data_IF_517236188963
#
_entry.id   IF_517236188963
#
_cell.length_a   1.000
_cell.length_b   1.000
_cell.length_c   1.000
_cell.angle_alpha   90.00
_cell.angle_beta   90.00
_cell.angle_gamma   90.00
#
_symmetry.space_group_name_H-M   'P 1'
#
loop_
_entity.id
_entity.type
_entity.pdbx_description
1 polymer ?
#
# COMPACT_ATOMS: atom_id res chain seq x y z
N UNK A 1 -6.72 -20.01 -16.91
CA UNK A 1 -5.82 -19.82 -16.28
C UNK A 1 -4.50 -19.66 -16.75
N UNK A 2 -3.74 -18.46 -16.90
CA UNK A 2 -2.74 -18.20 -17.57
C UNK A 2 -1.62 -18.99 -17.21
N UNK A 3 -1.01 -19.33 -17.99
CA UNK A 3 0.78 -20.19 -17.96
C UNK A 3 1.45 -19.53 -16.54
N UNK A 4 1.68 -18.03 -16.56
CA UNK A 4 2.18 -17.20 -15.89
C UNK A 4 1.61 -17.40 -14.36
N UNK A 5 0.56 -16.97 -14.49
CA UNK A 5 -0.14 -17.41 -13.26
C UNK A 5 -0.15 -18.93 -12.56
N UNK A 6 -0.13 -19.96 -13.53
CA UNK A 6 0.18 -21.04 -12.50
C UNK A 6 1.37 -21.26 -12.10
N UNK A 7 2.58 -20.76 -12.61
CA UNK A 7 3.87 -20.81 -12.41
C UNK A 7 3.60 -19.98 -11.04
N UNK A 8 3.35 -18.74 -10.84
CA UNK A 8 3.75 -17.73 -10.17
C UNK A 8 2.87 -18.32 -8.79
N UNK A 9 1.65 -18.60 -8.89
CA UNK A 9 1.31 -20.08 -7.49
C UNK A 9 1.90 -21.22 -7.20
N UNK A 10 2.46 -21.60 -7.96
CA UNK A 10 3.26 -22.79 -7.91
C UNK A 10 4.65 -22.19 -7.40
N UNK A 11 4.79 -21.04 -7.00
CA UNK A 11 6.56 -20.42 -6.86
C UNK A 11 6.03 -20.14 -4.86
N UNK A 12 4.78 -19.64 -4.75
CA UNK A 12 3.99 -19.14 -3.94
C UNK A 12 3.40 -19.88 -3.07
N UNK A 13 3.80 -21.41 -3.44
CA UNK A 13 2.64 -22.42 -2.78
C UNK A 13 3.78 -23.04 -1.39
N UNK A 14 5.22 -22.15 -1.48
CA UNK A 14 6.18 -22.24 -0.37
C UNK A 14 6.13 -21.39 0.23
N UNK A 15 5.53 -20.02 0.05
CA UNK A 15 5.50 -18.99 0.88
C UNK A 15 4.54 -18.66 1.64
N UNK A 16 4.37 -17.78 2.85
CA UNK A 16 3.21 -16.78 3.60
C UNK A 16 1.54 -16.96 2.49
N UNK A 17 1.10 -17.92 3.21
CA UNK A 17 -0.53 -18.05 3.09
C UNK A 17 -1.31 -16.83 2.31
N UNK A 18 -0.38 -15.50 3.02
CA UNK A 18 -1.11 -14.11 2.53
C UNK A 18 -0.49 -13.29 0.76
N UNK A 19 0.41 -13.68 0.69
CA UNK A 19 0.89 -13.47 -0.90
C UNK A 19 0.16 -14.38 -2.04
N UNK A 20 0.22 -15.46 -1.53
CA UNK A 20 -0.90 -16.52 -2.60
C UNK A 20 -2.63 -16.42 -2.36
N UNK A 21 -2.99 -15.79 -1.17
CA UNK A 21 -4.10 -15.13 -1.06
C UNK A 21 -4.32 -13.94 -1.95
N UNK A 22 -3.71 -13.29 -2.25
CA UNK A 22 -3.47 -11.58 -2.83
C UNK A 22 -3.85 -12.27 -4.40
N UNK A 23 -2.97 -13.28 -4.48
CA UNK A 23 -2.63 -13.24 -6.38
C UNK A 23 -4.11 -13.89 -6.22
N UNK A 24 -4.69 -14.56 -6.06
CA UNK A 24 -6.21 -15.57 -5.70
C UNK A 24 -7.45 -14.35 -6.26
N UNK A 25 -7.64 -13.39 -4.80
CA UNK A 25 -8.33 -12.50 -4.92
C UNK A 25 -8.18 -11.52 -5.98
N UNK A 26 -6.52 -10.98 -6.25
CA UNK A 26 -6.83 -9.97 -7.34
C UNK A 26 -7.41 -11.00 -8.57
N UNK A 27 -7.09 -12.27 -8.92
CA UNK A 27 -7.41 -13.17 -10.20
C UNK A 27 -8.94 -12.48 -10.08
N UNK A 28 -9.78 -13.34 -8.98
CA UNK A 28 -10.77 -12.73 -8.94
C UNK A 28 -11.74 -11.77 -9.09
N UNK A 29 -10.92 -10.32 -9.13
CA UNK A 29 -11.23 -8.88 -9.05
C UNK A 29 -10.15 -8.15 -10.26
N UNK A 30 -10.25 -8.94 -11.33
CA UNK A 30 -9.62 -8.39 -12.33
C UNK A 30 -9.40 -6.44 -12.27
N UNK A 31 -10.89 -6.14 -12.60
CA UNK A 31 -10.93 -4.72 -12.58
C UNK A 31 -10.54 -3.57 -11.23
N UNK A 32 -10.93 -4.15 -9.95
CA UNK A 32 -10.37 -3.85 -8.63
C UNK A 32 -9.40 -3.41 -8.17
N UNK A 33 -9.06 -2.25 -8.02
CA UNK A 33 -7.80 -1.87 -7.12
C UNK A 33 -7.68 -2.93 -5.65
N UNK A 34 -6.25 -3.09 -5.69
CA UNK A 34 -6.25 -4.27 -4.26
C UNK A 34 -5.05 -3.57 -3.28
N UNK A 35 -6.25 -3.49 -2.32
CA UNK A 35 -5.69 -2.32 -1.21
C UNK A 35 -5.05 -3.73 -0.21
N UNK A 36 -3.67 -2.91 -0.03
CA UNK A 36 -2.86 -3.60 0.87
C UNK A 36 -2.22 -3.09 1.82
N UNK A 37 -2.22 -3.78 2.76
CA UNK A 37 -1.95 -3.14 4.38
C UNK A 37 -0.28 -2.51 4.04
N UNK A 38 0.80 -1.15 4.48
CA UNK A 38 1.36 -1.27 4.60
C UNK A 38 3.00 -2.22 5.25
N UNK A 39 2.10 -2.55 6.26
CA UNK A 39 2.83 -3.51 7.14
C UNK A 39 2.96 -4.70 6.81
N UNK A 40 2.06 -4.94 5.70
CA UNK A 40 2.03 -6.31 5.17
C UNK A 40 3.20 -6.15 4.05
N UNK A 41 3.35 -4.98 3.71
CA UNK A 41 3.99 -4.63 2.51
C UNK A 41 5.31 -5.00 2.96
N UNK A 42 5.74 -4.30 4.00
CA UNK A 42 7.33 -4.26 5.01
C UNK A 42 7.65 -5.53 5.52
N UNK A 43 6.50 -6.74 6.17
CA UNK A 43 6.76 -7.47 5.98
C UNK A 43 6.86 -8.70 4.68
N UNK A 44 6.72 -8.65 3.98
CA UNK A 44 7.12 -9.48 2.51
C UNK A 44 8.02 -9.01 2.49
N UNK A 45 8.77 -7.62 2.07
CA UNK A 45 10.10 -7.19 1.60
C UNK A 45 11.10 -7.62 2.61
N UNK A 46 10.84 -8.15 3.81
CA UNK A 46 11.59 -8.80 4.93
C UNK A 46 11.80 -9.56 4.58
N UNK A 47 10.71 -10.66 4.60
CA UNK A 47 10.68 -12.04 4.56
C UNK A 47 11.14 -12.84 3.65
N UNK A 48 10.51 -12.24 2.48
CA UNK A 48 11.00 -12.87 0.90
C UNK A 48 10.22 -11.68 -0.23
N UNK A 49 11.80 -11.01 -0.65
CA UNK A 49 11.64 -9.76 -1.23
C UNK A 49 11.89 -10.41 -2.32
N UNK A 50 12.28 -11.51 -3.08
CA UNK A 50 12.23 -12.13 -4.24
C UNK A 50 10.82 -12.25 -4.50
N UNK A 51 10.16 -13.02 -3.56
CA UNK A 51 8.56 -13.28 -4.24
C UNK A 51 7.87 -12.31 -4.39
N UNK A 52 7.97 -11.45 -3.05
CA UNK A 52 6.78 -9.87 -3.40
C UNK A 52 7.29 -9.52 -5.22
N UNK A 53 8.76 -8.66 -4.83
CA UNK A 53 8.47 -8.23 -6.32
C UNK A 53 7.96 -9.08 -7.84
N UNK A 54 8.21 -10.72 -7.55
CA UNK A 54 7.33 -11.16 -8.66
C UNK A 54 5.85 -11.15 -8.62
N UNK A 55 5.01 -11.14 -7.08
CA UNK A 55 3.37 -10.71 -7.09
C UNK A 55 3.49 -9.41 -7.62
N UNK A 56 4.48 -8.33 -7.35
CA UNK A 56 3.96 -7.05 -8.00
C UNK A 56 3.94 -6.68 -9.56
N UNK A 57 5.12 -7.27 -10.20
CA UNK A 57 5.18 -7.31 -11.67
C UNK A 57 4.14 -8.15 -12.00
N UNK A 58 3.35 -9.05 -11.66
CA UNK A 58 2.32 -9.45 -12.42
C UNK A 58 0.78 -9.15 -11.92
N UNK A 59 1.44 -8.30 -11.10
CA UNK A 59 -0.16 -7.16 -10.92
C UNK A 59 0.11 -6.61 -11.68
N UNK A 60 0.95 -5.36 -11.69
CA UNK A 60 1.03 -4.28 -12.85
C UNK A 60 0.88 -5.43 -13.90
N UNK A 61 1.16 -6.27 -15.25
CA UNK A 61 1.50 -6.76 -16.13
C UNK A 61 -0.63 -7.41 -16.10
N UNK A 62 -1.11 -7.24 -15.04
CA UNK A 62 -2.83 -7.69 -15.01
C UNK A 62 -3.54 -6.56 -15.29
N UNK A 63 -2.66 -4.95 -15.00
CA UNK A 63 -3.63 -4.07 -15.11
C UNK A 63 -4.15 -3.51 -13.61
N UNK A 64 -3.45 -4.15 -12.71
CA UNK A 64 -4.19 -4.00 -11.65
C UNK A 64 -3.75 -3.08 -10.70
N UNK A 65 -4.17 -2.05 -10.26
CA UNK A 65 -3.77 -0.94 -9.27
C UNK A 65 -3.33 -1.43 -8.16
N UNK A 66 -2.26 -1.32 -7.28
CA UNK A 66 -1.66 -1.53 -5.91
C UNK A 66 -2.30 0.00 -5.07
N UNK A 67 -3.11 -0.41 -4.22
CA UNK A 67 -3.49 0.83 -2.89
C UNK A 67 -2.62 0.58 -1.33
N UNK A 68 -1.61 0.98 -1.31
CA UNK A 68 -1.08 0.62 0.04
C UNK A 68 -2.01 1.70 0.96
N UNK A 69 -2.70 0.99 1.65
CA UNK A 69 -3.29 1.61 2.60
C UNK A 69 -2.11 1.46 3.82
N UNK A 70 -1.62 2.50 3.89
CA UNK A 70 -0.91 3.52 5.00
C UNK A 70 -2.34 3.40 6.31
N UNK A 71 -2.02 2.46 6.86
CA UNK A 71 -2.84 3.18 8.43
C UNK A 71 -1.96 4.33 9.23
N UNK A 72 -2.86 5.36 8.81
CA UNK A 72 -2.81 6.21 9.66
C UNK A 72 -2.49 5.68 11.43
N UNK A 73 -1.63 5.79 11.78
CA UNK A 73 -0.92 5.77 12.71
C UNK A 73 0.46 6.53 13.11
N UNK A 74 0.26 7.59 13.34
CA UNK A 74 0.91 8.44 14.20
C UNK A 74 1.97 9.12 13.12
N UNK A 75 1.72 10.10 12.39
CA UNK A 75 2.55 11.25 12.28
C UNK A 75 1.97 12.66 11.73
N UNK A 76 1.26 13.15 12.82
CA UNK A 76 0.93 14.47 13.07
C UNK A 76 0.93 14.40 14.62
N UNK A 77 1.56 14.56 15.56
CA UNK A 77 2.31 15.29 15.96
C UNK A 77 2.86 16.24 14.89
N UNK A 78 2.08 17.55 14.61
CA UNK A 78 2.83 18.84 14.44
C UNK A 78 1.93 19.50 13.81
N UNK A 79 0.40 19.38 14.54
CA UNK A 79 -0.46 20.16 14.29
C UNK A 79 -0.78 21.14 15.38
N UNK A 80 0.67 21.65 15.86
CA UNK A 80 0.66 22.55 16.73
C UNK A 80 0.07 24.09 15.65
N UNK A 81 -0.77 24.30 15.26
CA UNK A 81 -1.76 25.62 14.75
C UNK A 81 -1.59 26.74 16.11
N UNK A 82 -0.33 27.24 15.50
CA UNK A 82 0.25 28.45 16.48
C UNK A 82 -1.16 29.48 15.57
N UNK A 83 -1.80 29.83 16.89
CA UNK A 83 -2.66 30.72 15.88
C UNK A 83 -2.30 31.61 15.19
N UNK A 84 -2.41 32.45 13.68
CA UNK A 84 -2.10 33.50 13.20
C UNK A 84 -1.74 34.48 14.13
N UNK A 85 -0.32 35.44 14.07
CA UNK A 85 0.06 36.26 14.26
C UNK A 85 -1.48 37.56 14.25
N UNK A 86 -1.70 37.42 14.83
CA UNK A 86 -2.98 38.91 15.23
C UNK A 86 -1.96 39.93 14.40
N UNK A 87 -2.65 40.73 13.16
CA UNK A 87 -1.90 41.58 12.81
C UNK A 87 -1.79 42.92 13.66
N UNK A 88 -1.18 43.47 13.91
CA UNK A 88 -0.74 44.84 14.91
C UNK A 88 -1.89 45.78 14.55
N UNK A 89 -2.95 46.23 15.67
CA UNK A 89 -4.34 46.66 15.31
C UNK A 89 -2.90 47.88 15.40
N UNK A 90 -2.29 48.73 13.85
CA UNK A 90 -2.04 49.98 13.81
C UNK A 90 -3.44 50.96 14.28
N UNK A 91 -3.06 51.81 14.78
CA UNK A 91 -3.89 52.61 15.21
C UNK A 91 -5.02 53.32 15.60
N UNK A 92 -5.36 53.60 16.67
CA UNK A 92 -6.06 54.68 16.58
C UNK A 92 -6.83 55.47 18.64
N UNK A 93 -6.23 55.79 18.85
CA UNK A 93 -6.26 56.75 19.86
C UNK A 93 -5.68 58.56 19.85
N UNK A 94 -6.68 59.34 19.13
CA UNK A 94 -6.38 60.63 19.45
C UNK A 94 -7.25 60.76 20.66
#
# INVERSE_FOLDING_TARGET
MDPVTENLLRDLASSPTDLKRLVIRALWRKDTPVAIEAKAISRWERDDPKRWASVQDWLLSQGITITVLTSRSAMTDDQAQSPPPEPPAADMHG
#
